data_IF_894183825786
#
_entry.id   IF_894183825786
#
_cell.length_a   1.000
_cell.length_b   1.000
_cell.length_c   1.000
_cell.angle_alpha   90.00
_cell.angle_beta   90.00
_cell.angle_gamma   90.00
#
_symmetry.space_group_name_H-M   'P 1'
#
loop_
_entity.id
_entity.type
_entity.pdbx_description
1 polymer ?
#
# COMPACT_ATOMS: atom_id res chain seq x y z
N UNK A 1 3.82 43.00 -38.55
CA UNK A 1 2.03 43.60 -38.74
C UNK A 1 1.38 42.82 -37.52
N UNK A 2 1.28 43.60 -36.29
CA UNK A 2 0.52 44.15 -35.73
C UNK A 2 -1.21 43.72 -35.71
N UNK A 3 -1.51 42.91 -34.75
CA UNK A 3 -2.60 44.19 -34.30
C UNK A 3 -2.75 43.27 -32.36
N UNK A 4 -2.59 44.74 -32.04
CA UNK A 4 -2.89 44.59 -30.07
C UNK A 4 -4.23 45.02 -29.82
N UNK A 5 -5.23 44.37 -29.82
CA UNK A 5 -6.66 44.76 -28.95
C UNK A 5 -6.88 44.75 -27.28
N UNK A 6 -6.86 45.71 -26.81
CA UNK A 6 -7.04 45.80 -25.86
C UNK A 6 -8.29 46.19 -25.30
N UNK A 7 -9.22 45.61 -24.24
CA UNK A 7 -10.41 46.59 -23.83
C UNK A 7 -10.50 46.29 -22.60
N UNK A 8 -10.58 47.36 -21.93
CA UNK A 8 -10.50 48.38 -20.35
C UNK A 8 -11.87 47.37 -19.53
N UNK A 9 -11.85 47.13 -18.59
CA UNK A 9 -12.82 48.36 -17.81
C UNK A 9 -14.41 47.65 -17.50
N UNK A 10 -15.23 47.22 -16.50
CA UNK A 10 -15.43 48.14 -15.55
C UNK A 10 -16.20 48.06 -14.54
N UNK A 11 -15.38 48.58 -12.77
CA UNK A 11 -16.13 47.99 -11.90
C UNK A 11 -17.39 48.87 -11.60
N UNK A 12 -18.56 48.32 -10.87
CA UNK A 12 -19.42 48.44 -9.98
C UNK A 12 -19.47 48.39 -8.63
N UNK A 13 -18.92 49.04 -7.50
CA UNK A 13 -19.29 49.49 -6.01
C UNK A 13 -20.82 49.43 -6.10
N UNK A 14 -21.38 48.65 -4.77
CA UNK A 14 -22.40 48.90 -3.84
C UNK A 14 -22.44 48.26 -2.95
N UNK A 15 -22.41 48.64 -1.42
CA UNK A 15 -22.75 49.41 -0.60
C UNK A 15 -23.20 48.76 0.71
N UNK A 16 -22.52 48.59 1.67
CA UNK A 16 -23.11 49.46 3.54
C UNK A 16 -24.65 48.96 3.59
N UNK A 17 -24.73 48.09 4.76
CA UNK A 17 -25.53 48.70 5.87
C UNK A 17 -25.39 48.10 6.71
N UNK A 18 -25.12 48.35 8.11
CA UNK A 18 -24.93 48.19 9.58
C UNK A 18 -26.30 48.76 9.90
N UNK A 19 -27.08 47.49 11.16
CA UNK A 19 -27.83 47.64 12.36
C UNK A 19 -27.56 46.85 13.34
N UNK A 20 -26.81 47.11 14.16
CA UNK A 20 -26.86 46.81 15.73
C UNK A 20 -28.45 47.39 16.78
N UNK A 21 -29.00 45.93 17.37
CA UNK A 21 -29.46 46.41 18.64
C UNK A 21 -29.37 45.56 19.48
N UNK A 22 -29.08 45.75 20.58
CA UNK A 22 -29.14 45.34 22.08
C UNK A 22 -30.49 45.67 22.54
N UNK A 23 -31.31 44.79 22.56
CA UNK A 23 -32.13 44.68 24.31
C UNK A 23 -32.57 43.45 24.83
N UNK A 24 -32.32 42.78 26.18
CA UNK A 24 -32.03 42.21 27.04
C UNK A 24 -33.85 42.13 27.73
N UNK A 25 -34.08 41.38 28.80
CA UNK A 25 -34.60 39.61 28.68
C UNK A 25 -35.92 39.63 29.35
N UNK A 26 -36.25 38.85 29.07
CA UNK A 26 -37.73 38.23 29.76
C UNK A 26 -37.79 36.31 29.60
N UNK A 27 -38.25 35.84 30.91
CA UNK A 27 -37.87 34.28 31.74
C UNK A 27 -39.05 33.54 30.96
N UNK A 28 -38.48 32.13 31.00
CA UNK A 28 -39.54 31.37 31.30
C UNK A 28 -39.99 30.27 29.92
N UNK A 29 -39.37 29.22 29.82
CA UNK A 29 -40.45 27.55 30.12
C UNK A 29 -39.51 26.75 29.57
N UNK A 30 -39.14 26.08 30.34
CA UNK A 30 -38.75 24.75 29.85
C UNK A 30 -39.67 23.93 28.91
N UNK A 31 -38.49 23.35 28.14
CA UNK A 31 -38.87 21.94 27.07
C UNK A 31 -37.38 21.55 26.78
N UNK A 32 -37.60 20.10 27.32
CA UNK A 32 -36.01 19.43 27.27
C UNK A 32 -36.36 18.83 26.00
N UNK A 33 -35.51 19.08 24.61
CA UNK A 33 -35.66 18.44 23.62
C UNK A 33 -34.18 17.59 23.72
N UNK A 34 -34.34 16.68 24.23
CA UNK A 34 -33.45 15.88 24.62
C UNK A 34 -33.03 15.27 22.47
N UNK A 35 -31.75 16.08 22.34
CA UNK A 35 -30.74 15.99 20.93
C UNK A 35 -30.40 14.86 21.35
N UNK A 36 -31.02 13.69 20.45
CA UNK A 36 -30.05 12.02 20.32
C UNK A 36 -28.89 12.59 19.50
N UNK A 37 -28.10 12.38 20.43
CA UNK A 37 -26.43 12.16 20.01
C UNK A 37 -26.58 11.05 19.53
N UNK A 38 -26.52 11.30 17.94
CA UNK A 38 -26.44 10.32 16.91
C UNK A 38 -24.77 9.39 17.27
N UNK A 39 -24.96 8.17 17.97
CA UNK A 39 -23.91 7.16 18.17
C UNK A 39 -23.14 7.06 16.86
N UNK A 40 -22.18 7.80 16.21
CA UNK A 40 -21.46 7.16 15.00
C UNK A 40 -20.83 5.81 15.67
N UNK A 41 -21.99 5.45 14.70
CA UNK A 41 -21.58 3.29 15.00
C UNK A 41 -20.08 3.52 14.59
N UNK A 42 -18.57 3.53 15.47
CA UNK A 42 -17.27 3.02 15.04
C UNK A 42 -17.29 1.70 14.75
N UNK A 43 -17.23 1.40 13.39
CA UNK A 43 -17.13 0.42 12.74
C UNK A 43 -15.90 -0.24 13.78
N UNK A 44 -16.10 -1.37 14.07
CA UNK A 44 -15.40 -2.13 15.05
C UNK A 44 -14.22 -2.43 13.86
N UNK A 45 -12.90 -2.07 14.38
CA UNK A 45 -11.92 -2.43 13.74
C UNK A 45 -11.50 -3.64 13.65
N UNK A 46 -11.54 -5.02 12.35
CA UNK A 46 -11.35 -5.42 12.24
C UNK A 46 -10.43 -6.64 12.62
N UNK A 47 -9.85 -7.32 12.84
CA UNK A 47 -8.05 -7.74 13.52
C UNK A 47 -7.83 -8.36 12.47
N UNK A 48 -6.81 -8.11 11.80
CA UNK A 48 -6.38 -8.73 10.17
C UNK A 48 -5.83 -10.15 11.01
N UNK A 49 -4.93 -10.00 11.60
CA UNK A 49 -4.77 -11.48 11.93
C UNK A 49 -4.92 -12.22 13.45
N UNK A 50 -5.98 -12.70 14.04
CA UNK A 50 -6.31 -13.39 15.43
C UNK A 50 -5.46 -14.26 15.66
N UNK A 51 -4.56 -14.86 15.12
CA UNK A 51 -3.86 -15.58 15.30
C UNK A 51 -2.63 -15.21 16.29
N UNK A 52 -2.42 -13.94 16.19
CA UNK A 52 -1.17 -13.20 16.88
C UNK A 52 -1.94 -12.74 18.47
N UNK A 53 -0.86 -11.70 18.93
CA UNK A 53 -1.62 -11.01 20.01
C UNK A 53 -0.93 -9.55 19.88
N UNK A 54 -0.91 -9.02 18.25
CA UNK A 54 -0.72 -7.93 18.07
C UNK A 54 -2.27 -7.03 17.61
N UNK A 55 -2.45 -6.13 18.40
CA UNK A 55 -3.46 -5.49 18.58
C UNK A 55 -4.31 -4.69 17.22
N UNK A 56 -5.41 -5.12 16.64
CA UNK A 56 -5.44 -4.59 15.23
C UNK A 56 -5.00 -2.89 14.80
N UNK A 57 -4.93 -2.19 15.66
CA UNK A 57 -5.02 -0.79 15.13
C UNK A 57 -2.73 -0.25 14.96
N UNK A 58 -2.38 -1.89 15.36
CA UNK A 58 -0.66 -1.56 15.12
C UNK A 58 -0.21 -1.97 13.69
N UNK A 59 -1.30 -2.61 13.32
CA UNK A 59 -0.47 -3.22 11.48
C UNK A 59 -0.85 -1.63 10.97
N UNK A 60 0.31 -1.80 9.69
CA UNK A 60 0.31 -1.13 8.82
C UNK A 60 -1.02 -0.89 8.26
N UNK A 61 -1.60 0.71 7.83
CA UNK A 61 -2.64 0.45 6.66
C UNK A 61 -2.13 0.25 5.34
N UNK A 62 -0.94 0.08 4.98
CA UNK A 62 -0.67 -0.48 3.55
C UNK A 62 -0.19 -1.66 3.13
N UNK A 63 -0.54 -2.67 4.64
CA UNK A 63 0.03 -4.12 4.79
C UNK A 63 -1.33 -4.95 5.60
N UNK A 64 -2.28 -4.47 5.82
CA UNK A 64 -3.39 -5.17 6.76
C UNK A 64 -5.11 -5.35 6.27
N UNK A 65 -5.07 -4.45 5.12
CA UNK A 65 -6.36 -4.84 4.37
C UNK A 65 -6.75 -5.75 3.82
N UNK A 66 -7.95 -6.15 4.52
CA UNK A 66 -8.32 -8.19 4.22
C UNK A 66 -8.86 -8.29 3.05
N UNK A 67 -9.54 -7.08 2.30
CA UNK A 67 -9.69 -7.01 1.29
C UNK A 67 -8.93 -7.12 -0.39
N UNK A 68 -8.00 -6.80 0.28
CA UNK A 68 -6.30 -6.94 -0.56
C UNK A 68 -6.04 -8.42 -0.08
N UNK A 69 -5.65 -8.81 0.72
CA UNK A 69 -5.60 -10.23 1.27
C UNK A 69 -6.56 -11.26 0.77
N UNK A 70 -8.10 -10.97 0.25
CA UNK A 70 -8.86 -11.65 0.16
C UNK A 70 -8.33 -12.10 -1.67
N UNK A 71 -8.37 -10.58 -2.63
CA UNK A 71 -7.67 -10.54 -3.86
C UNK A 71 -6.30 -11.44 -3.99
N UNK A 72 -5.49 -11.29 -2.85
CA UNK A 72 -4.48 -12.34 -3.41
C UNK A 72 -4.25 -13.55 -2.96
N UNK A 73 -5.13 -13.64 -2.34
CA UNK A 73 -5.93 -15.24 -1.83
C UNK A 73 -5.92 -16.17 -3.41
N UNK A 74 -7.05 -15.12 -3.96
CA UNK A 74 -7.71 -16.09 -5.42
C UNK A 74 -6.97 -16.21 -6.27
N UNK A 75 -5.73 -15.20 -6.23
CA UNK A 75 -4.39 -14.71 -7.32
C UNK A 75 -3.68 -15.67 -6.43
N UNK A 76 -3.22 -16.32 -5.49
CA UNK A 76 -1.77 -17.13 -5.29
C UNK A 76 -2.92 -18.58 -5.29
N UNK A 77 -4.37 -18.68 -5.00
CA UNK A 77 -5.23 -20.15 -5.31
C UNK A 77 -4.82 -20.48 -6.78
N UNK A 78 -5.40 -19.40 -7.93
CA UNK A 78 -5.34 -20.00 -9.34
C UNK A 78 -3.54 -20.15 -9.53
N UNK A 79 -2.78 -19.14 -9.09
CA UNK A 79 -1.31 -19.41 -9.83
C UNK A 79 -0.36 -20.81 -9.32
N UNK A 80 -1.20 -21.60 -8.27
CA UNK A 80 -0.57 -22.16 -7.80
C UNK A 80 -1.64 -23.36 -7.35
N UNK A 81 -2.21 -23.80 -8.41
CA UNK A 81 -3.39 -24.57 -8.38
C UNK A 81 -3.37 -26.07 -8.62
N UNK A 82 -2.23 -26.23 -9.18
CA UNK A 82 -1.58 -27.56 -9.53
C UNK A 82 -1.09 -28.18 -8.58
N UNK A 83 0.27 -27.22 -7.69
CA UNK A 83 0.88 -27.68 -6.75
C UNK A 83 -0.37 -27.85 -5.48
N UNK A 84 -1.03 -27.26 -5.18
CA UNK A 84 -2.16 -27.07 -4.30
C UNK A 84 -2.91 -28.27 -3.98
N UNK A 85 -3.55 -29.09 -5.46
CA UNK A 85 -4.01 -29.97 -5.72
C UNK A 85 -3.28 -31.27 -5.65
N UNK A 86 -1.97 -31.12 -5.63
CA UNK A 86 -1.01 -32.37 -5.18
C UNK A 86 -0.32 -32.09 -4.29
N UNK A 87 -0.96 -31.24 -2.82
CA UNK A 87 -0.06 -30.81 -1.63
C UNK A 87 1.13 -31.01 -1.74
N UNK A 88 1.33 -30.55 -2.88
CA UNK A 88 2.82 -30.10 -2.88
C UNK A 88 3.62 -28.97 -1.89
N UNK A 89 2.52 -27.93 -1.67
CA UNK A 89 2.81 -26.87 -0.44
C UNK A 89 2.47 -27.32 0.39
N UNK A 90 3.32 -27.09 1.70
CA UNK A 90 3.19 -28.01 2.76
C UNK A 90 2.38 -26.70 3.72
N UNK A 91 1.48 -26.78 4.58
CA UNK A 91 0.76 -25.38 5.54
C UNK A 91 1.22 -24.33 5.93
N UNK A 92 2.94 -24.90 6.56
CA UNK A 92 3.90 -23.63 6.65
C UNK A 92 3.79 -22.96 5.78
N UNK A 93 4.19 -23.11 4.78
CA UNK A 93 4.09 -22.50 3.32
C UNK A 93 3.06 -21.78 3.24
N UNK A 94 1.55 -21.92 3.49
CA UNK A 94 0.42 -21.45 2.68
C UNK A 94 -0.05 -20.15 3.20
N UNK A 95 0.96 -19.36 3.77
CA UNK A 95 0.82 -18.07 4.31
C UNK A 95 1.58 -16.76 3.21
N UNK A 96 1.11 -15.75 3.58
CA UNK A 96 2.04 -14.55 3.02
C UNK A 96 1.75 -13.42 3.72
N UNK A 97 2.55 -12.16 3.36
CA UNK A 97 2.66 -10.78 3.75
C UNK A 97 2.58 -9.89 2.53
N UNK A 98 1.50 -8.85 2.52
CA UNK A 98 1.75 -7.80 1.51
C UNK A 98 1.95 -6.72 2.20
N UNK A 99 2.15 -5.49 1.06
CA UNK A 99 2.55 -4.32 1.30
C UNK A 99 1.71 -3.18 -0.09
N UNK A 100 0.96 -2.57 -0.11
CA UNK A 100 0.31 -2.04 -1.10
C UNK A 100 0.92 -0.42 -1.09
N UNK A 101 1.53 -0.21 -2.45
CA UNK A 101 2.31 0.93 -3.22
C UNK A 101 2.32 1.66 -4.29
N UNK A 102 1.87 2.63 -4.73
CA UNK A 102 1.77 2.85 -5.78
C UNK A 102 3.23 3.25 -7.04
N UNK A 103 3.34 2.30 -7.31
CA UNK A 103 4.85 2.22 -8.00
C UNK A 103 4.88 3.23 -9.17
N UNK A 104 4.22 3.16 -10.20
CA UNK A 104 4.04 4.14 -11.12
C UNK A 104 3.26 5.54 -10.74
N UNK A 105 2.79 6.00 -10.29
CA UNK A 105 1.89 7.23 -9.64
C UNK A 105 1.32 7.40 -10.94
N UNK A 106 -0.11 6.65 -10.89
CA UNK A 106 -1.07 6.07 -11.08
C UNK A 106 -2.03 6.90 -10.05
N UNK A 107 -2.10 6.44 -9.43
CA UNK A 107 -3.46 6.59 -7.77
C UNK A 107 -4.14 5.52 -8.18
N UNK A 108 -3.60 4.27 -8.12
CA UNK A 108 -3.70 2.92 -8.11
C UNK A 108 -2.26 2.45 -7.57
N UNK A 109 -2.73 1.68 -6.33
CA UNK A 109 -1.60 1.05 -5.75
C UNK A 109 -1.14 -0.48 -6.32
N UNK A 110 -0.23 -0.84 -6.44
CA UNK A 110 0.42 -2.22 -6.49
C UNK A 110 0.54 -2.91 -5.21
N UNK A 111 0.55 -3.98 -5.37
CA UNK A 111 0.43 -4.79 -4.00
C UNK A 111 1.81 -5.88 -4.46
N UNK A 112 2.78 -5.72 -3.15
CA UNK A 112 3.77 -6.59 -3.20
C UNK A 112 3.29 -7.48 -2.00
N UNK A 113 3.95 -8.76 -2.49
CA UNK A 113 3.82 -10.22 -1.59
C UNK A 113 4.63 -10.75 -1.70
N UNK A 114 4.85 -10.83 0.00
CA UNK A 114 6.03 -11.86 0.26
C UNK A 114 5.37 -13.11 0.88
N UNK A 115 6.02 -14.36 -0.03
CA UNK A 115 5.70 -15.46 0.15
C UNK A 115 6.92 -16.36 1.58
N UNK A 116 6.16 -17.44 2.20
CA UNK A 116 7.48 -17.89 2.92
C UNK A 116 7.12 -19.51 3.19
N UNK A 117 8.36 -20.53 3.88
CA UNK A 117 8.13 -21.63 4.10
C UNK A 117 9.21 -22.20 3.18
N UNK A 118 9.62 -23.76 3.35
CA UNK A 118 10.31 -24.55 2.32
C UNK A 118 9.53 -24.79 0.99
N UNK A 119 8.14 -24.38 0.23
CA UNK A 119 8.06 -24.01 -1.17
C UNK A 119 8.46 -23.28 -1.30
N UNK A 120 8.39 -21.92 -0.90
CA UNK A 120 8.76 -20.49 -1.37
C UNK A 120 10.34 -19.88 -1.49
N UNK A 121 10.67 -20.65 -0.38
CA UNK A 121 12.16 -20.17 0.16
C UNK A 121 13.24 -21.28 -0.08
N UNK A 122 14.27 -21.16 -0.10
CA UNK A 122 15.81 -21.90 -0.64
C UNK A 122 16.93 -20.76 0.03
N UNK A 123 17.97 -21.41 -0.06
CA UNK A 123 19.02 -21.05 -0.04
C UNK A 123 19.15 -19.51 -0.98
N UNK A 124 18.69 -19.70 -1.58
CA UNK A 124 19.25 -17.90 -2.41
C UNK A 124 18.04 -16.86 -2.22
N UNK A 125 17.07 -17.30 -1.22
CA UNK A 125 16.43 -16.50 -0.93
C UNK A 125 15.00 -17.38 -1.00
N UNK A 126 14.04 -15.59 -1.48
CA UNK A 126 12.08 -16.32 -1.36
C UNK A 126 11.80 -16.46 -2.37
N UNK A 127 10.26 -16.29 -3.23
CA UNK A 127 9.88 -16.29 -4.16
C UNK A 127 8.84 -14.73 -3.24
N UNK A 128 8.47 -13.82 -4.08
CA UNK A 128 8.14 -12.04 -4.30
C UNK A 128 7.08 -11.87 -5.31
N UNK A 129 6.13 -11.28 -5.03
CA UNK A 129 5.35 -11.15 -6.30
C UNK A 129 4.92 -9.51 -6.02
N UNK A 130 5.13 -9.04 -7.46
CA UNK A 130 4.10 -7.65 -7.55
C UNK A 130 2.79 -8.12 -8.58
N UNK A 131 1.78 -7.30 -7.64
CA UNK A 131 0.44 -7.10 -8.39
C UNK A 131 0.05 -6.30 -8.74
N UNK A 132 -0.86 -5.99 -9.83
CA UNK A 132 -1.70 -4.67 -10.31
C UNK A 132 -2.76 -4.74 -9.13
N UNK A 133 -3.12 -3.44 -9.26
CA UNK A 133 -4.43 -3.15 -8.21
C UNK A 133 -5.94 -4.30 -8.42
N UNK A 134 -5.93 -5.06 -9.55
CA UNK A 134 -6.59 -5.85 -10.14
C UNK A 134 -6.14 -7.55 -9.04
N UNK A 135 -4.78 -7.54 -9.04
CA UNK A 135 -4.17 -8.99 -8.66
C UNK A 135 -3.87 -9.76 -9.89
N UNK A 136 -3.24 -8.82 -10.83
CA UNK A 136 -2.43 -9.65 -11.90
C UNK A 136 -1.33 -9.63 -11.92
N UNK A 137 -0.58 -10.69 -11.76
CA UNK A 137 0.78 -11.14 -11.78
C UNK A 137 1.54 -10.18 -12.63
N UNK A 138 2.28 -9.29 -12.28
CA UNK A 138 3.45 -8.02 -13.18
C UNK A 138 4.55 -8.63 -13.24
N UNK A 139 5.39 -9.00 -11.95
CA UNK A 139 6.54 -9.73 -11.51
C UNK A 139 6.32 -11.02 -10.61
N UNK A 140 6.96 -11.70 -11.24
CA UNK A 140 7.68 -12.35 -9.95
C UNK A 140 9.12 -13.10 -9.49
N UNK A 141 9.27 -12.38 -8.51
CA UNK A 141 10.76 -12.55 -8.13
C UNK A 141 11.27 -14.27 -7.34
N UNK A 142 12.59 -14.34 -8.14
CA UNK A 142 12.97 -15.52 -7.14
C UNK A 142 14.41 -15.01 -6.80
N UNK A 143 15.13 -15.83 -6.14
CA UNK A 143 16.17 -15.58 -5.20
C UNK A 143 16.36 -14.11 -4.55
N UNK A 144 15.10 -13.85 -3.90
CA UNK A 144 14.67 -12.52 -3.48
C UNK A 144 14.56 -12.66 -1.94
N UNK A 145 15.28 -11.59 -1.39
CA UNK A 145 15.59 -11.31 0.23
C UNK A 145 14.01 -10.38 1.01
N UNK A 146 13.96 -10.17 2.28
CA UNK A 146 13.25 -8.62 2.54
C UNK A 146 14.35 -8.05 3.39
N UNK A 147 13.50 -6.33 3.61
CA UNK A 147 12.46 -6.22 2.62
C UNK A 147 12.85 -5.76 1.18
N UNK A 148 11.96 -5.30 0.72
CA UNK A 148 11.93 -4.58 -0.98
C UNK A 148 12.04 -3.13 -0.34
N UNK A 149 13.44 -2.61 -0.81
CA UNK A 149 13.25 -0.84 -0.38
C UNK A 149 12.75 0.01 -1.36
N UNK A 150 12.05 0.84 -1.56
CA UNK A 150 11.48 1.05 -2.84
C UNK A 150 11.83 2.61 -2.93
N UNK A 151 12.80 2.44 -4.19
CA UNK A 151 13.29 4.32 -4.80
C UNK A 151 12.83 5.44 -4.99
N UNK A 152 13.37 6.29 -5.01
CA UNK A 152 12.60 7.51 -5.32
C UNK A 152 12.34 8.06 -6.74
N UNK A 153 13.79 7.02 -7.60
CA UNK A 153 13.76 6.65 -8.84
C UNK A 153 12.91 6.38 -9.62
N UNK A 154 12.88 6.59 -10.41
CA UNK A 154 11.97 5.35 -11.65
C UNK A 154 12.37 5.18 -13.25
N UNK A 155 12.25 3.78 -13.81
CA UNK A 155 12.74 3.61 -14.96
C UNK A 155 11.73 3.60 -15.58
N UNK A 156 11.11 4.03 -16.88
CA UNK A 156 9.69 3.37 -18.15
C UNK A 156 8.81 3.64 -17.09
N UNK A 157 8.71 5.16 -15.99
CA UNK A 157 7.35 5.39 -15.37
C UNK A 157 7.36 4.92 -14.20
N UNK A 158 8.18 4.00 -13.70
CA UNK A 158 7.90 3.05 -12.25
C UNK A 158 9.03 3.39 -11.49
N UNK A 159 8.83 3.15 -10.27
CA UNK A 159 9.95 3.15 -9.01
C UNK A 159 10.68 1.89 -9.09
N UNK A 160 12.32 2.33 -9.07
CA UNK A 160 12.89 0.98 -9.08
C UNK A 160 13.19 0.54 -7.91
N UNK A 161 13.16 -0.85 -7.74
CA UNK A 161 13.25 -1.75 -6.35
C UNK A 161 14.90 -1.39 -5.93
N UNK A 162 15.49 -2.03 -4.67
CA UNK A 162 16.59 -2.46 -4.23
C UNK A 162 16.28 -3.89 -3.54
N UNK A 163 16.40 -4.59 -3.93
CA UNK A 163 16.27 -6.19 -3.56
C UNK A 163 17.69 -7.05 -3.15
N UNK A 164 17.32 -7.21 -1.82
CA UNK A 164 18.62 -7.65 -1.54
C UNK A 164 18.07 -9.36 -1.81
N UNK A 165 19.68 -9.64 -2.41
CA UNK A 165 20.03 -10.74 -3.36
C UNK A 165 21.22 -11.03 -3.64
N UNK A 166 21.76 -12.39 -3.39
CA UNK A 166 22.84 -12.80 -3.06
C UNK A 166 24.14 -11.95 -2.20
N UNK A 167 23.73 -11.75 -1.12
CA UNK A 167 24.38 -10.90 -0.79
C UNK A 167 24.51 -9.58 -0.84
N UNK A 168 24.06 -8.93 -1.59
CA UNK A 168 24.01 -7.70 -1.36
C UNK A 168 22.39 -7.04 -2.30
N UNK A 169 21.93 -5.64 -1.96
CA UNK A 169 21.32 -5.12 -2.53
C UNK A 169 21.44 -4.78 -3.89
N UNK A 170 20.18 -5.42 -4.80
CA UNK A 170 20.54 -5.32 -6.38
C UNK A 170 19.49 -4.01 -6.83
N UNK A 171 20.06 -3.37 -8.04
CA UNK A 171 19.12 -2.51 -8.63
C UNK A 171 17.63 -2.91 -9.37
N UNK A 172 16.74 -2.96 -9.60
CA UNK A 172 15.70 -3.44 -10.28
C UNK A 172 14.84 -2.52 -10.90
N UNK A 173 15.24 -2.74 -12.46
CA UNK A 173 14.32 -1.60 -12.90
C UNK A 173 13.22 -2.09 -13.72
N UNK A 174 12.14 -1.60 -13.83
CA UNK A 174 11.38 -1.64 -14.60
C UNK A 174 11.75 -1.61 -16.05
N UNK A 175 11.26 -2.84 -16.79
CA UNK A 175 11.48 -2.55 -18.49
C UNK A 175 10.50 -2.37 -19.21
N UNK A 176 9.90 -1.61 -18.99
CA UNK A 176 8.62 -1.09 -19.69
C UNK A 176 7.11 -2.26 -19.62
N UNK A 177 7.28 -3.58 -19.37
CA UNK A 177 6.27 -4.46 -19.07
C UNK A 177 6.38 -4.93 -17.70
N UNK A 178 7.58 -5.41 -17.25
CA UNK A 178 7.90 -6.01 -15.82
C UNK A 178 8.82 -5.71 -15.27
N UNK A 179 9.55 -5.99 -13.99
CA UNK A 179 10.43 -6.08 -13.74
C UNK A 179 11.37 -7.54 -13.85
N UNK A 180 12.64 -7.41 -14.09
CA UNK A 180 13.55 -8.66 -14.07
C UNK A 180 13.26 -9.46 -12.51
N UNK A 181 12.76 -11.04 -13.37
CA UNK A 181 12.57 -11.89 -11.98
C UNK A 181 13.39 -12.36 -11.48
N UNK A 182 14.70 -12.49 -11.41
CA UNK A 182 16.03 -12.64 -11.16
C UNK A 182 16.75 -11.64 -10.75
N UNK A 183 16.38 -11.02 -8.97
CA UNK A 183 17.27 -9.66 -9.07
C UNK A 183 19.16 -10.23 -8.98
N UNK A 184 19.34 -11.45 -8.59
CA UNK A 184 20.81 -11.87 -8.68
C UNK A 184 21.66 -11.50 -9.18
N UNK A 185 21.67 -11.80 -10.24
CA UNK A 185 22.27 -10.89 -12.12
C UNK A 185 22.52 -9.76 -11.87
N UNK A 186 21.65 -8.82 -11.24
CA UNK A 186 21.87 -7.30 -11.71
C UNK A 186 22.96 -6.44 -11.14
N UNK A 187 22.84 -5.52 -11.41
CA UNK A 187 23.92 -4.30 -10.70
C UNK A 187 23.62 -4.03 -9.21
N UNK A 188 24.66 -4.61 -8.85
CA UNK A 188 24.17 -4.18 -6.88
C UNK A 188 24.61 -2.56 -6.72
N UNK A 189 23.66 -2.10 -5.79
CA UNK A 189 24.08 -1.25 -5.08
C UNK A 189 25.66 -0.70 -4.55
N UNK A 190 26.12 0.07 -4.84
CA UNK A 190 27.18 0.60 -4.01
C UNK A 190 27.39 0.80 -2.58
N UNK A 191 26.13 1.28 -2.15
CA UNK A 191 26.12 1.81 -0.71
C UNK A 191 24.79 1.45 -0.05
N UNK A 192 24.36 0.84 1.03
CA UNK A 192 23.07 0.91 1.23
C UNK A 192 21.95 1.73 0.99
N UNK A 193 20.80 1.06 0.63
CA UNK A 193 19.73 2.32 0.70
C UNK A 193 19.26 2.99 2.17
N UNK A 194 19.27 3.79 1.57
CA UNK A 194 18.79 5.26 2.12
C UNK A 194 17.47 4.64 3.80
N UNK A 195 18.01 5.20 4.55
CA UNK A 195 16.62 5.04 5.82
C UNK A 195 15.12 5.91 5.51
N UNK A 196 15.20 6.68 5.08
CA UNK A 196 13.65 7.68 4.54
C UNK A 196 13.18 6.59 3.74
N UNK A 197 13.84 5.60 2.77
CA UNK A 197 13.27 5.06 1.63
C UNK A 197 12.12 4.15 1.94
N UNK A 198 10.82 4.03 1.66
CA UNK A 198 9.94 2.52 2.12
C UNK A 198 10.52 1.09 2.16
N UNK A 199 10.14 0.97 2.89
CA UNK A 199 10.72 -0.33 3.23
C UNK A 199 9.32 -1.60 3.02
N UNK A 200 9.33 -1.95 1.88
CA UNK A 200 7.68 -3.16 1.73
C UNK A 200 8.08 -4.48 2.39
N UNK A 201 7.28 -5.29 3.12
CA UNK A 201 7.34 -6.56 3.63
C UNK A 201 8.57 -6.54 4.56
N UNK A 202 8.85 -5.78 5.29
CA UNK A 202 9.73 -5.34 6.11
C UNK A 202 9.10 -5.83 7.56
N UNK A 203 8.90 -7.16 7.77
CA UNK A 203 7.89 -7.92 8.84
C UNK A 203 9.00 -8.15 10.30
N UNK A 204 10.34 -7.93 10.03
CA UNK A 204 11.44 -8.12 10.95
C UNK A 204 11.39 -7.12 11.78
N UNK A 205 11.08 -5.50 11.16
CA UNK A 205 11.33 -4.42 12.03
C UNK A 205 10.06 -3.98 12.26
N UNK A 206 8.60 -4.14 11.71
CA UNK A 206 7.60 -3.59 11.70
C UNK A 206 6.28 -4.96 11.90
N UNK A 207 5.31 -4.83 12.28
CA UNK A 207 4.11 -5.62 12.75
C UNK A 207 3.26 -6.08 11.20
N UNK A 208 3.32 -7.18 11.39
CA UNK A 208 3.03 -7.37 9.35
C UNK A 208 1.72 -8.61 10.02
N UNK A 209 0.22 -8.50 9.31
CA UNK A 209 -0.61 -9.76 9.19
C UNK A 209 -0.24 -10.74 8.85
N UNK A 210 -0.23 -11.81 8.48
CA UNK A 210 -0.16 -13.38 8.01
C UNK A 210 -1.43 -13.83 7.64
N UNK A 211 -1.50 -13.06 6.61
CA UNK A 211 -2.69 -14.24 6.04
C UNK A 211 -2.42 -15.76 5.24
N UNK A 212 -3.35 -16.35 5.00
CA UNK A 212 -3.57 -17.59 4.67
C UNK A 212 -4.10 -18.32 3.35
N UNK A 213 -3.94 -18.80 2.40
CA UNK A 213 -4.43 -18.93 0.85
C UNK A 213 -4.43 -20.36 0.73
#
# INVERSE_FOLDING_TARGET
MKNVIVVLALLAFFGITSCKKEAKPEESTTDTTTVAVDSSKTEAVVDPDPTDTIPAGKYGINSSSIKTADLIRLTLKDLYKDDLAKNFIEDNSKKFIFFEYDLNEDGKKEILVGLTGGYFCGTGGCTQLVLDSQGNVITQFTVSDYPVVIDTNKTNGWKDLFIYSGGKYRIVKFDGKTYPSNPSILPALKVLPGDGLPRALDFEHEPYAWFKF
#
